data_IF_077183138071
#
_entry.id   IF_077183138071
#
_cell.length_a   1.000
_cell.length_b   1.000
_cell.length_c   1.000
_cell.angle_alpha   90.00
_cell.angle_beta   90.00
_cell.angle_gamma   90.00
#
_symmetry.space_group_name_H-M   'P 1'
#
loop_
_entity.id
_entity.type
_entity.pdbx_description
1 polymer ?
#
# COMPACT_ATOMS: atom_id res chain seq x y z
N UNK A 1 67.11 -45.12 47.82
CA UNK A 1 65.58 -44.67 48.77
C UNK A 1 65.01 -43.66 48.22
N UNK A 2 63.72 -43.39 47.84
CA UNK A 2 63.22 -42.43 47.13
C UNK A 2 63.33 -42.35 45.94
N UNK A 3 62.37 -42.89 45.20
CA UNK A 3 60.74 -42.14 44.47
C UNK A 3 61.00 -41.44 43.50
N UNK A 4 60.54 -41.64 42.35
CA UNK A 4 58.74 -41.70 42.21
C UNK A 4 58.23 -42.55 40.83
N UNK A 5 57.69 -43.14 40.80
CA UNK A 5 56.40 -43.31 40.24
C UNK A 5 55.37 -42.66 39.78
N UNK A 6 55.09 -41.95 38.70
CA UNK A 6 53.94 -41.40 38.19
C UNK A 6 53.59 -41.74 37.45
N UNK A 7 52.49 -42.59 37.30
CA UNK A 7 51.59 -43.50 36.61
C UNK A 7 50.71 -42.48 36.69
N UNK A 8 49.87 -41.78 35.93
CA UNK A 8 48.51 -40.98 35.78
C UNK A 8 47.23 -41.19 35.74
N UNK A 9 46.97 -42.52 35.71
CA UNK A 9 45.65 -42.98 35.13
C UNK A 9 45.67 -44.58 35.49
N UNK A 10 45.95 -44.70 37.10
CA UNK A 10 45.95 -46.42 38.03
C UNK A 10 44.97 -46.69 37.42
N UNK A 11 43.39 -46.29 37.08
CA UNK A 11 42.30 -46.90 37.69
C UNK A 11 41.58 -47.06 36.20
N UNK A 12 42.06 -47.41 35.23
CA UNK A 12 41.09 -46.99 33.69
C UNK A 12 39.99 -46.35 33.55
N UNK A 13 39.91 -45.36 34.34
CA UNK A 13 38.11 -44.09 34.26
C UNK A 13 38.53 -43.47 32.82
N UNK A 14 38.33 -44.14 31.80
CA UNK A 14 38.31 -42.57 30.91
C UNK A 14 37.43 -42.18 30.79
N UNK A 15 36.89 -41.06 31.44
CA UNK A 15 35.74 -39.94 31.48
C UNK A 15 35.10 -39.45 30.40
N UNK A 16 35.11 -40.43 29.02
CA UNK A 16 34.38 -40.13 27.83
C UNK A 16 32.87 -41.18 27.57
N UNK A 17 32.23 -41.27 28.65
CA UNK A 17 31.08 -41.94 28.17
C UNK A 17 30.28 -41.03 27.07
N UNK A 18 30.78 -41.01 26.15
CA UNK A 18 29.91 -40.46 25.22
C UNK A 18 29.18 -41.80 24.12
N UNK A 19 28.01 -41.85 24.97
CA UNK A 19 27.48 -43.06 23.90
C UNK A 19 27.80 -42.44 22.60
N UNK A 20 28.34 -43.45 21.84
CA UNK A 20 27.94 -43.45 20.36
C UNK A 20 26.28 -43.60 20.12
N UNK A 21 25.78 -42.45 19.52
CA UNK A 21 24.50 -42.69 19.02
C UNK A 21 24.40 -44.16 18.36
N UNK A 22 23.06 -45.11 18.32
CA UNK A 22 22.65 -45.59 17.92
C UNK A 22 22.58 -45.74 16.48
N UNK A 23 23.45 -46.63 15.84
CA UNK A 23 23.35 -46.96 14.26
C UNK A 23 22.21 -46.16 13.08
N UNK A 24 21.24 -46.86 14.01
CA UNK A 24 19.89 -46.03 13.78
C UNK A 24 19.19 -44.76 13.25
N UNK A 25 20.06 -43.96 14.08
CA UNK A 25 19.91 -42.54 14.22
C UNK A 25 20.88 -41.89 13.43
N UNK A 26 21.58 -42.84 12.53
CA UNK A 26 22.33 -42.20 11.49
C UNK A 26 21.51 -41.20 10.64
N UNK A 27 20.51 -41.71 9.88
CA UNK A 27 19.73 -41.14 9.42
C UNK A 27 19.16 -39.83 9.28
N UNK A 28 18.62 -39.81 10.66
CA UNK A 28 17.91 -38.65 11.15
C UNK A 28 18.75 -37.68 11.50
N UNK A 29 20.29 -37.97 12.26
CA UNK A 29 20.50 -36.95 12.14
C UNK A 29 21.39 -36.39 10.92
N UNK A 30 21.26 -36.96 10.00
CA UNK A 30 21.77 -36.23 8.49
C UNK A 30 20.96 -35.83 7.95
N UNK A 31 19.33 -36.14 7.90
CA UNK A 31 18.72 -35.04 7.70
C UNK A 31 18.32 -33.54 8.67
N UNK A 32 18.23 -33.77 9.53
CA UNK A 32 18.61 -32.65 10.35
C UNK A 32 19.51 -31.69 10.30
N UNK A 33 20.73 -32.01 10.11
CA UNK A 33 21.97 -31.54 10.20
C UNK A 33 22.01 -30.68 8.43
N UNK A 34 21.40 -31.38 7.93
CA UNK A 34 21.12 -30.63 6.37
C UNK A 34 20.15 -29.30 6.13
N UNK A 35 19.12 -29.69 7.12
CA UNK A 35 18.06 -28.62 7.31
C UNK A 35 18.47 -27.49 8.23
N UNK A 36 19.25 -27.60 9.10
CA UNK A 36 19.89 -26.97 9.77
C UNK A 36 20.92 -26.03 9.05
N UNK A 37 21.83 -26.67 8.56
CA UNK A 37 22.80 -26.18 7.28
C UNK A 37 21.93 -25.44 6.48
N UNK A 38 20.90 -25.90 5.36
CA UNK A 38 19.89 -24.98 4.61
C UNK A 38 19.75 -23.73 5.52
N UNK A 39 19.22 -23.70 6.55
CA UNK A 39 18.72 -22.49 7.58
C UNK A 39 20.34 -21.34 8.31
N UNK A 40 21.27 -21.36 7.70
CA UNK A 40 22.36 -21.35 8.13
C UNK A 40 23.03 -21.29 9.42
N UNK A 41 22.51 -22.39 10.65
CA UNK A 41 23.13 -22.88 11.49
C UNK A 41 24.03 -22.72 11.46
N UNK A 42 25.12 -22.19 11.80
CA UNK A 42 26.72 -22.67 11.87
C UNK A 42 27.15 -23.08 13.46
N UNK A 43 26.82 -22.61 14.32
CA UNK A 43 27.21 -23.02 15.80
C UNK A 43 26.90 -24.19 16.41
N UNK A 44 28.01 -25.23 16.31
CA UNK A 44 27.83 -26.54 16.77
C UNK A 44 26.97 -26.20 18.29
N UNK A 45 27.02 -25.91 18.68
CA UNK A 45 26.49 -25.63 19.66
C UNK A 45 25.13 -25.35 20.28
N UNK A 46 24.72 -24.78 19.11
CA UNK A 46 23.23 -24.46 19.05
C UNK A 46 22.47 -25.43 18.15
N UNK A 47 23.08 -26.23 17.47
CA UNK A 47 22.91 -27.20 16.84
C UNK A 47 22.75 -28.60 17.63
N UNK A 48 23.71 -28.41 18.12
CA UNK A 48 23.16 -29.75 19.78
C UNK A 48 22.15 -29.16 19.98
N UNK A 49 21.97 -28.29 21.03
CA UNK A 49 21.01 -28.04 21.44
C UNK A 49 19.25 -28.33 20.54
N UNK A 50 19.52 -27.83 19.29
CA UNK A 50 18.69 -28.46 18.89
C UNK A 50 17.82 -29.70 18.18
N UNK A 51 19.50 -30.50 18.00
CA UNK A 51 19.24 -31.94 17.80
C UNK A 51 18.45 -32.28 19.21
N UNK A 52 18.46 -32.03 20.34
CA UNK A 52 18.18 -32.25 21.43
C UNK A 52 16.56 -32.34 21.35
N UNK A 53 16.11 -31.00 21.60
CA UNK A 53 15.33 -30.54 22.00
C UNK A 53 14.38 -30.56 20.31
N UNK A 54 14.25 -30.65 19.73
CA UNK A 54 13.57 -31.06 18.25
C UNK A 54 13.59 -32.55 18.25
N UNK A 55 14.70 -33.42 18.48
CA UNK A 55 14.49 -34.83 17.58
C UNK A 55 15.04 -35.71 18.79
N UNK A 56 15.40 -35.26 19.89
CA UNK A 56 15.36 -36.34 21.54
C UNK A 56 16.71 -36.82 21.24
N UNK A 57 17.81 -36.17 20.15
CA UNK A 57 18.69 -36.87 19.91
C UNK A 57 20.44 -36.29 20.62
N UNK A 58 21.14 -36.54 21.54
CA UNK A 58 21.92 -36.14 22.42
C UNK A 58 23.06 -36.12 21.35
N UNK A 59 23.62 -35.58 21.24
CA UNK A 59 25.22 -35.52 20.17
C UNK A 59 25.66 -33.98 20.80
N UNK A 60 26.85 -34.17 21.31
CA UNK A 60 28.13 -33.18 21.58
C UNK A 60 28.31 -32.46 20.95
N UNK A 61 28.64 -31.01 20.65
CA UNK A 61 29.22 -29.69 19.51
C UNK A 61 30.39 -30.58 18.93
N UNK A 62 31.21 -30.91 19.43
CA UNK A 62 32.55 -31.63 18.61
C UNK A 62 32.49 -33.36 17.61
N UNK A 63 30.83 -34.05 18.13
CA UNK A 63 30.57 -34.87 17.25
C UNK A 63 29.82 -33.87 15.92
N UNK A 64 28.92 -33.10 16.33
CA UNK A 64 28.16 -32.13 15.59
C UNK A 64 29.33 -31.76 14.47
N UNK A 65 30.70 -30.95 14.52
CA UNK A 65 31.47 -30.73 14.10
C UNK A 65 32.11 -31.57 13.28
N UNK A 66 32.25 -32.96 13.10
CA UNK A 66 32.82 -33.88 13.19
C UNK A 66 31.87 -34.27 11.87
N UNK A 67 30.19 -34.41 11.79
CA UNK A 67 29.73 -34.93 10.92
C UNK A 67 29.29 -33.61 9.99
N UNK A 68 29.03 -32.29 10.45
CA UNK A 68 29.11 -32.34 9.43
C UNK A 68 30.42 -31.26 8.74
N UNK A 69 31.71 -32.02 9.00
CA UNK A 69 32.61 -32.20 8.15
C UNK A 69 32.70 -33.36 7.51
N UNK A 70 31.79 -34.37 7.51
CA UNK A 70 32.11 -35.87 6.84
C UNK A 70 30.66 -35.44 5.85
N UNK A 71 29.65 -34.48 6.07
CA UNK A 71 28.39 -34.33 5.14
C UNK A 71 29.27 -33.20 4.00
N UNK A 72 30.63 -32.55 4.36
CA UNK A 72 30.74 -31.38 3.23
C UNK A 72 29.83 -30.12 3.39
N UNK A 73 29.34 -30.15 4.87
CA UNK A 73 28.80 -28.62 4.87
C UNK A 73 30.03 -27.61 5.91
N UNK A 74 30.29 -26.90 4.78
CA UNK A 74 31.48 -26.26 4.68
C UNK A 74 31.03 -24.98 5.39
N UNK A 75 32.13 -24.45 5.64
CA UNK A 75 32.06 -22.41 6.09
C UNK A 75 32.17 -21.76 4.77
N UNK A 76 32.05 -21.02 4.53
CA UNK A 76 32.32 -20.25 3.34
C UNK A 76 33.72 -20.13 2.82
N UNK A 77 34.82 -19.49 4.14
CA UNK A 77 35.89 -19.82 3.80
C UNK A 77 36.69 -21.00 2.83
N UNK A 78 35.64 -22.48 3.53
CA UNK A 78 36.54 -23.78 3.01
C UNK A 78 35.80 -23.57 1.51
N UNK A 79 34.54 -23.50 1.80
CA UNK A 79 33.79 -23.52 -0.36
C UNK A 79 34.64 -22.66 -0.86
N UNK A 80 35.27 -21.64 -0.58
CA UNK A 80 35.40 -20.47 -1.63
C UNK A 80 37.00 -20.87 -1.98
N UNK A 81 37.36 -22.02 -1.19
CA UNK A 81 39.26 -22.62 -1.52
C UNK A 81 38.81 -23.83 -2.06
N UNK A 82 37.53 -24.20 -1.93
CA UNK A 82 37.68 -26.19 -2.60
C UNK A 82 36.80 -26.10 -4.04
N UNK A 83 35.85 -24.97 -3.93
CA UNK A 83 34.99 -25.45 -5.01
C UNK A 83 35.01 -24.46 -6.28
N UNK A 84 35.07 -24.99 -7.48
CA UNK A 84 36.06 -24.37 -8.92
C UNK A 84 35.11 -23.20 -8.64
N UNK A 85 35.27 -21.73 -9.49
CA UNK A 85 35.17 -20.94 -9.07
C UNK A 85 34.23 -20.41 -10.41
N UNK A 86 34.09 -21.20 -11.15
CA UNK A 86 32.99 -21.04 -12.63
C UNK A 86 31.55 -21.62 -12.00
N UNK A 87 31.45 -22.84 -10.95
CA UNK A 87 30.71 -23.22 -9.98
C UNK A 87 30.10 -22.01 -9.34
N UNK A 88 30.75 -21.38 -8.53
CA UNK A 88 30.54 -20.30 -7.76
C UNK A 88 29.51 -19.56 -8.45
N UNK A 89 30.26 -18.86 -9.89
CA UNK A 89 29.53 -17.85 -10.30
C UNK A 89 28.25 -18.11 -10.90
N UNK A 90 27.89 -19.73 -11.03
CA UNK A 90 26.89 -19.94 -12.17
C UNK A 90 25.84 -19.87 -10.80
N UNK A 91 25.87 -20.34 -9.65
CA UNK A 91 25.06 -20.51 -8.65
C UNK A 91 24.80 -19.12 -8.29
N UNK A 92 25.57 -18.13 -8.10
CA UNK A 92 24.71 -16.78 -7.92
C UNK A 92 23.96 -16.12 -9.01
N UNK A 93 24.20 -16.27 -10.23
CA UNK A 93 23.70 -16.26 -11.91
C UNK A 93 22.61 -16.20 -11.94
N UNK A 94 22.12 -17.85 -11.76
CA UNK A 94 21.14 -18.98 -11.57
C UNK A 94 20.35 -17.60 -10.26
N UNK A 95 20.57 -17.70 -9.13
CA UNK A 95 19.57 -16.89 -8.25
C UNK A 95 19.31 -15.55 -8.96
N UNK A 96 20.11 -14.91 -9.54
CA UNK A 96 19.56 -13.38 -10.13
C UNK A 96 18.68 -13.52 -11.04
N UNK A 97 18.83 -15.36 -11.58
CA UNK A 97 17.34 -15.22 -12.90
C UNK A 97 16.63 -15.52 -12.71
N UNK A 98 16.54 -16.02 -11.48
CA UNK A 98 14.75 -16.41 -10.33
C UNK A 98 14.70 -15.01 -9.59
N UNK A 99 15.16 -13.75 -9.63
CA UNK A 99 14.67 -12.56 -9.18
C UNK A 99 14.38 -11.67 -10.18
N UNK A 100 13.46 -11.53 -11.12
CA UNK A 100 13.13 -10.83 -12.36
C UNK A 100 12.72 -9.28 -11.92
N UNK A 101 12.05 -9.29 -10.37
CA UNK A 101 11.84 -8.09 -9.61
C UNK A 101 13.29 -7.38 -9.68
N UNK A 102 14.60 -7.93 -9.71
CA UNK A 102 15.92 -7.55 -9.34
C UNK A 102 15.81 -6.40 -7.75
N UNK A 103 14.70 -6.89 -6.88
CA UNK A 103 14.77 -6.99 -5.46
C UNK A 103 15.90 -7.46 -4.13
N UNK A 104 15.79 -8.38 -4.84
CA UNK A 104 16.41 -9.24 -3.38
C UNK A 104 18.45 -8.74 -3.41
N UNK A 105 18.49 -8.25 -1.71
CA UNK A 105 19.92 -8.14 -1.69
C UNK A 105 21.21 -8.79 -1.58
N UNK A 106 21.89 -8.74 -1.22
CA UNK A 106 23.30 -9.73 -1.30
C UNK A 106 23.05 -10.71 -0.40
N UNK A 107 22.71 -10.08 0.58
CA UNK A 107 22.27 -10.99 2.00
C UNK A 107 21.38 -12.18 1.44
N UNK A 108 20.14 -11.66 1.01
CA UNK A 108 19.27 -12.83 0.59
C UNK A 108 19.24 -13.77 -0.31
N UNK A 109 20.24 -13.30 -1.47
CA UNK A 109 21.21 -14.36 -2.74
C UNK A 109 21.58 -15.54 -1.74
N UNK A 110 22.77 -15.19 -0.93
CA UNK A 110 23.49 -15.81 -0.22
C UNK A 110 22.49 -16.87 0.59
N UNK A 111 21.60 -16.37 1.22
CA UNK A 111 20.73 -16.80 1.92
C UNK A 111 19.90 -18.31 1.22
N UNK A 112 19.64 -17.98 0.02
CA UNK A 112 18.71 -18.29 -1.02
C UNK A 112 19.71 -19.57 -1.63
N UNK A 113 21.08 -19.25 -1.84
CA UNK A 113 22.27 -20.30 -2.33
C UNK A 113 21.81 -20.92 -1.19
N UNK A 114 22.04 -20.71 -0.56
CA UNK A 114 22.30 -21.94 0.90
C UNK A 114 21.47 -22.74 1.17
N UNK A 115 20.09 -22.33 1.33
CA UNK A 115 19.03 -22.96 1.51
C UNK A 115 18.45 -24.04 0.49
N UNK A 116 18.88 -23.25 -1.22
CA UNK A 116 18.32 -24.26 -2.13
C UNK A 116 19.48 -25.25 -2.58
N UNK A 117 20.54 -24.87 -2.79
CA UNK A 117 21.88 -25.47 -3.21
C UNK A 117 22.81 -26.51 -1.52
N UNK A 118 22.35 -26.01 -0.61
CA UNK A 118 23.31 -26.31 0.40
C UNK A 118 24.78 -25.79 0.08
N UNK A 119 25.15 -24.99 -0.50
CA UNK A 119 26.25 -24.11 -0.60
C UNK A 119 26.09 -22.83 0.12
N UNK A 120 27.26 -22.65 0.59
CA UNK A 120 27.55 -21.11 1.36
C UNK A 120 28.92 -20.56 1.34
N UNK A 121 28.28 -19.72 0.25
CA UNK A 121 29.50 -18.79 -0.11
C UNK A 121 30.01 -17.11 -0.01
N UNK A 122 30.77 -16.74 0.40
CA UNK A 122 31.11 -15.24 0.84
C UNK A 122 30.27 -14.59 0.63
N UNK A 123 30.32 -13.61 1.51
CA UNK A 123 29.45 -12.43 1.24
C UNK A 123 29.97 -11.43 0.22
N UNK A 124 31.17 -11.50 0.08
CA UNK A 124 31.84 -10.56 -1.16
C UNK A 124 32.19 -11.11 -1.97
N UNK A 125 31.95 -12.64 -2.40
CA UNK A 125 32.08 -13.04 -3.19
C UNK A 125 30.81 -12.77 -4.07
N UNK A 126 29.76 -13.40 -3.32
CA UNK A 126 28.22 -13.11 -3.76
C UNK A 126 28.18 -11.74 -4.40
N UNK A 127 28.28 -10.29 -3.90
CA UNK A 127 28.60 -8.90 -4.03
C UNK A 127 29.13 -8.55 -5.31
N UNK A 128 30.46 -9.00 -5.13
CA UNK A 128 31.20 -8.84 -6.31
C UNK A 128 30.51 -9.18 -7.98
N UNK A 129 30.13 -10.74 -8.23
CA UNK A 129 29.52 -11.19 -8.68
C UNK A 129 27.86 -10.52 -9.00
N UNK A 130 27.20 -10.13 -8.33
CA UNK A 130 25.71 -9.56 -8.15
C UNK A 130 26.39 -7.77 -9.01
N UNK A 131 27.59 -7.36 -8.69
CA UNK A 131 27.64 -5.90 -9.15
C UNK A 131 28.43 -6.06 -10.74
N UNK A 132 28.81 -7.33 -10.91
CA UNK A 132 29.23 -8.12 -12.25
C UNK A 132 28.25 -7.87 -13.23
N UNK A 133 26.96 -8.90 -12.26
CA UNK A 133 25.86 -9.09 -13.81
C UNK A 133 24.55 -8.31 -13.43
N UNK A 134 24.20 -7.59 -12.54
CA UNK A 134 23.34 -6.91 -11.79
C UNK A 134 23.72 -5.47 -11.79
N UNK A 135 24.63 -4.70 -11.81
CA UNK A 135 24.75 -3.02 -11.80
C UNK A 135 23.30 -2.39 -11.26
N UNK A 136 22.16 -2.78 -12.88
CA UNK A 136 21.22 -1.81 -11.94
C UNK A 136 20.26 -2.73 -11.32
N UNK A 137 20.51 -3.36 -10.58
CA UNK A 137 19.88 -4.22 -9.63
C UNK A 137 20.09 -3.31 -8.49
N UNK A 138 21.50 -2.65 -8.33
CA UNK A 138 22.01 -1.86 -6.79
C UNK A 138 21.52 -0.84 -7.09
N UNK A 139 22.06 -0.06 -8.14
CA UNK A 139 21.06 1.35 -8.46
C UNK A 139 19.52 1.75 -8.27
N UNK A 140 18.96 0.66 -8.33
CA UNK A 140 17.57 0.62 -8.04
C UNK A 140 17.37 0.26 -6.33
N UNK A 141 18.76 -0.23 -5.33
CA UNK A 141 18.54 -0.27 -4.26
C UNK A 141 19.28 0.86 -3.09
N UNK A 142 20.11 1.49 -4.06
CA UNK A 142 20.88 2.73 -3.39
C UNK A 142 20.29 3.32 -2.47
N UNK A 143 20.47 3.89 -1.33
CA UNK A 143 19.44 4.51 -0.57
C UNK A 143 19.34 6.12 -0.97
N UNK A 144 21.05 6.78 -1.24
CA UNK A 144 20.81 7.65 -1.93
C UNK A 144 19.73 8.15 -3.18
N UNK A 145 19.76 6.74 -3.90
CA UNK A 145 18.63 7.41 -5.16
C UNK A 145 17.32 7.62 -4.46
N UNK A 146 16.94 7.41 -3.30
CA UNK A 146 15.97 7.73 -2.35
C UNK A 146 15.91 9.04 -1.82
N UNK A 147 16.65 9.73 -1.51
CA UNK A 147 16.88 10.84 -0.70
C UNK A 147 16.05 12.29 -1.82
N UNK A 148 15.17 12.16 -2.45
CA UNK A 148 14.24 13.05 -2.42
C UNK A 148 14.36 14.28 -1.79
N UNK A 149 15.33 15.34 -2.90
CA UNK A 149 15.44 16.82 -2.24
C UNK A 149 13.71 17.56 -2.08
N UNK A 150 13.47 17.06 -0.97
CA UNK A 150 12.07 17.87 -0.64
C UNK A 150 12.43 19.49 -0.97
N UNK A 151 11.87 19.93 -2.27
CA UNK A 151 11.81 21.37 -2.36
C UNK A 151 10.44 21.90 -1.72
N UNK A 152 10.52 22.92 -0.42
CA UNK A 152 9.79 23.43 -0.41
C UNK A 152 8.74 24.02 -1.58
N UNK A 153 7.51 23.72 -1.41
CA UNK A 153 6.50 24.33 -2.34
C UNK A 153 5.93 25.66 -1.76
N UNK A 154 6.60 26.98 -1.94
CA UNK A 154 6.20 27.87 -1.59
C UNK A 154 4.86 28.96 -3.01
N UNK A 155 3.47 28.32 -2.46
CA UNK A 155 2.65 28.65 -3.39
C UNK A 155 2.41 29.94 -3.23
N UNK A 156 1.69 30.96 -4.46
CA UNK A 156 1.36 32.35 -4.70
C UNK A 156 0.27 32.26 -3.89
N UNK A 157 -0.80 31.37 -4.10
CA UNK A 157 -2.29 31.47 -4.01
C UNK A 157 -3.40 30.31 -3.50
N UNK A 158 -4.48 30.48 -3.21
CA UNK A 158 -5.31 29.43 -3.16
C UNK A 158 -6.09 29.43 -5.15
N UNK A 159 -6.37 28.35 -4.99
CA UNK A 159 -6.62 28.11 -6.72
C UNK A 159 -5.70 27.72 -7.81
N UNK A 160 -4.40 28.49 -7.28
CA UNK A 160 -2.93 28.23 -8.06
C UNK A 160 -2.83 26.42 -8.06
N UNK A 161 -2.99 25.68 -7.66
CA UNK A 161 -3.01 24.29 -7.78
C UNK A 161 -3.77 23.23 -7.41
N UNK A 162 -4.76 22.53 -8.33
CA UNK A 162 -5.17 22.13 -6.94
C UNK A 162 -4.58 20.44 -7.74
N UNK A 163 -4.29 20.08 -6.20
CA UNK A 163 -3.70 18.21 -6.50
C UNK A 163 -4.67 17.52 -6.18
N UNK A 164 -4.92 16.63 -7.19
CA UNK A 164 -5.71 15.29 -7.08
C UNK A 164 -5.12 14.05 -7.47
N UNK A 165 -5.65 13.08 -6.54
CA UNK A 165 -5.68 12.15 -6.75
C UNK A 165 -6.45 10.62 -5.95
N UNK A 166 -6.72 9.38 -6.52
CA UNK A 166 -7.50 7.79 -6.19
C UNK A 166 -6.62 7.19 -4.90
N UNK A 167 -7.27 7.23 -4.22
CA UNK A 167 -6.79 6.13 -3.12
C UNK A 167 -7.90 4.75 -2.54
N UNK A 168 -7.14 3.97 -3.04
CA UNK A 168 -7.40 2.45 -2.83
C UNK A 168 -8.00 2.02 -1.62
N UNK A 169 -7.81 2.38 -0.60
CA UNK A 169 -7.95 1.95 0.80
C UNK A 169 -9.33 1.18 0.75
N UNK A 170 -10.09 1.52 0.62
CA UNK A 170 -11.65 1.36 0.59
C UNK A 170 -11.95 0.38 -1.03
N UNK A 171 -10.65 0.12 -1.67
CA UNK A 171 -11.13 -0.78 -2.71
C UNK A 171 -10.91 -2.00 -2.09
N UNK A 172 -11.24 -2.32 -1.07
CA UNK A 172 -10.97 -3.92 -0.36
C UNK A 172 -12.60 -3.99 0.09
N UNK A 173 -13.01 -3.02 0.29
CA UNK A 173 -14.65 -3.43 0.43
C UNK A 173 -15.43 -2.85 -0.68
N UNK A 174 -14.57 -2.51 -1.88
CA UNK A 174 -15.40 -2.07 -3.44
C UNK A 174 -15.92 -0.51 -3.80
N UNK A 175 -15.24 0.23 -2.81
CA UNK A 175 -15.54 1.66 -2.78
C UNK A 175 -14.27 2.44 -2.84
N UNK A 176 -13.82 2.28 -4.26
CA UNK A 176 -12.58 3.75 -4.11
C UNK A 176 -13.12 5.10 -3.50
N UNK A 177 -12.29 5.49 -3.57
CA UNK A 177 -12.40 7.27 -3.42
C UNK A 177 -11.07 8.46 -4.05
N UNK A 178 -12.21 8.98 -5.17
CA UNK A 178 -11.34 10.34 -5.48
C UNK A 178 -10.98 11.40 -4.71
N UNK A 179 -10.55 12.78 -4.60
CA UNK A 179 -10.76 13.35 -3.66
C UNK A 179 -9.39 14.57 -4.48
N UNK A 180 -9.04 16.27 -4.50
CA UNK A 180 -8.77 17.22 -4.62
C UNK A 180 -8.70 17.57 -3.44
N UNK A 181 -7.38 18.78 -3.54
CA UNK A 181 -7.28 19.72 -2.62
C UNK A 181 -6.53 20.86 -3.00
N UNK A 182 -6.47 21.79 -2.51
CA UNK A 182 -5.80 23.05 -2.89
C UNK A 182 -4.34 22.75 -1.95
N UNK A 183 -3.55 22.81 -3.00
CA UNK A 183 -2.34 22.90 -2.05
C UNK A 183 -1.44 23.65 -1.22
N UNK A 184 -2.68 25.35 -1.30
CA UNK A 184 -1.60 26.37 -0.56
C UNK A 184 -2.22 26.38 0.58
N UNK A 185 -3.11 25.22 1.04
CA UNK A 185 -4.13 25.80 1.88
C UNK A 185 -3.94 24.25 2.40
N UNK A 186 -3.96 23.27 1.72
CA UNK A 186 -4.65 21.82 1.95
C UNK A 186 -5.97 21.76 2.37
N UNK A 187 -6.94 22.60 1.92
CA UNK A 187 -8.37 22.16 2.21
C UNK A 187 -8.74 21.08 0.87
N UNK A 188 -9.59 20.33 1.80
CA UNK A 188 -10.57 19.88 0.62
C UNK A 188 -11.35 20.33 0.04
N UNK A 189 -11.25 20.32 -1.17
CA UNK A 189 -11.93 20.75 -2.35
C UNK A 189 -13.68 20.36 -2.90
N UNK A 190 -12.97 19.00 -2.80
CA UNK A 190 -14.06 17.92 -2.82
C UNK A 190 -13.59 16.38 -2.88
N UNK A 191 -14.05 15.27 -2.36
CA UNK A 191 -13.77 13.69 -1.95
C UNK A 191 -15.30 12.67 -2.73
N UNK A 192 -14.58 12.04 -3.38
CA UNK A 192 -15.64 11.59 -3.46
C UNK A 192 -15.62 9.72 -3.72
N UNK A 193 -16.98 9.13 -3.53
CA UNK A 193 -16.67 7.50 -3.05
C UNK A 193 -17.34 7.59 -4.47
N UNK A 194 -16.53 6.80 -5.20
CA UNK A 194 -16.93 6.68 -6.76
C UNK A 194 -16.96 4.76 -7.28
N UNK A 195 -17.62 4.42 -8.58
CA UNK A 195 -17.61 2.93 -8.77
C UNK A 195 -16.09 2.51 -8.57
N UNK A 196 -15.61 3.03 -9.88
CA UNK A 196 -14.49 3.15 -9.77
C UNK A 196 -13.18 3.98 -10.07
N UNK A 197 -12.37 4.34 -9.45
CA UNK A 197 -11.44 6.09 -9.74
C UNK A 197 -9.88 5.50 -10.54
N UNK A 198 -10.41 4.34 -11.48
CA UNK A 198 -9.83 3.88 -12.50
C UNK A 198 -10.35 5.02 -14.09
N UNK A 199 -11.69 4.91 -14.37
CA UNK A 199 -12.16 5.57 -14.69
C UNK A 199 -11.99 6.61 -15.21
N UNK A 200 -11.40 7.32 -16.48
CA UNK A 200 -10.99 8.44 -16.79
C UNK A 200 -12.00 9.27 -16.79
N UNK A 201 -13.52 9.06 -17.16
CA UNK A 201 -14.45 9.76 -17.42
C UNK A 201 -15.07 10.30 -15.99
N UNK A 202 -14.74 9.46 -15.06
CA UNK A 202 -15.18 9.76 -13.80
C UNK A 202 -14.48 11.11 -13.18
N UNK A 203 -13.26 10.34 -13.62
CA UNK A 203 -11.96 11.96 -12.82
C UNK A 203 -11.96 12.78 -13.39
N UNK A 204 -12.21 12.84 -14.66
CA UNK A 204 -12.60 14.07 -15.38
C UNK A 204 -13.79 15.03 -15.05
N UNK A 205 -15.07 13.92 -15.12
CA UNK A 205 -16.73 14.72 -14.45
C UNK A 205 -16.32 15.28 -13.14
N UNK A 206 -15.32 14.94 -11.95
CA UNK A 206 -14.95 15.35 -10.80
C UNK A 206 -14.17 16.61 -10.68
N UNK A 207 -13.65 16.17 -11.74
CA UNK A 207 -13.02 18.15 -11.86
C UNK A 207 -13.78 18.78 -12.43
N UNK A 208 -15.09 18.86 -13.64
CA UNK A 208 -16.19 19.73 -13.97
C UNK A 208 -17.14 19.90 -12.81
N UNK A 209 -17.02 19.03 -11.74
CA UNK A 209 -18.06 19.09 -10.40
C UNK A 209 -17.23 20.56 -9.44
N UNK A 210 -16.02 20.33 -9.32
CA UNK A 210 -15.36 21.52 -8.74
C UNK A 210 -15.66 22.65 -9.70
N UNK A 211 -15.05 22.99 -10.84
CA UNK A 211 -15.00 23.69 -11.84
C UNK A 211 -16.60 24.75 -11.54
N UNK A 212 -17.70 24.08 -11.47
CA UNK A 212 -18.82 24.44 -11.27
C UNK A 212 -18.73 24.90 -9.96
N UNK A 213 -19.10 24.60 -8.82
CA UNK A 213 -18.93 24.27 -7.57
C UNK A 213 -17.88 26.42 -7.26
N UNK A 214 -17.22 26.08 -7.60
CA UNK A 214 -16.36 27.54 -7.78
C UNK A 214 -16.49 28.68 -9.07
N UNK A 215 -17.13 28.37 -9.33
CA UNK A 215 -17.67 28.90 -10.94
C UNK A 215 -16.19 29.65 -11.85
N UNK A 216 -15.15 28.29 -11.18
CA UNK A 216 -13.97 28.87 -12.04
C UNK A 216 -12.79 27.61 -12.33
N UNK A 217 -11.80 27.20 -12.84
CA UNK A 217 -10.37 26.48 -12.57
C UNK A 217 -9.58 26.86 -12.33
N UNK A 218 -8.31 25.92 -11.42
CA UNK A 218 -7.70 26.41 -11.11
C UNK A 218 -6.61 26.75 -12.34
N UNK A 219 -5.37 27.30 -11.96
CA UNK A 219 -4.38 27.65 -12.70
C UNK A 219 -3.89 26.52 -13.36
N UNK A 220 -3.49 25.72 -12.31
CA UNK A 220 -2.67 24.60 -12.84
C UNK A 220 -3.54 23.07 -11.87
N UNK A 221 -3.71 22.04 -12.72
CA UNK A 221 -4.13 21.14 -12.31
C UNK A 221 -3.06 19.74 -11.75
N UNK A 222 -3.17 19.32 -10.66
CA UNK A 222 -1.79 17.91 -10.79
C UNK A 222 -2.36 16.91 -10.33
N UNK A 223 -1.79 15.81 -11.28
CA UNK A 223 -2.47 14.56 -10.72
C UNK A 223 -0.85 13.91 -10.66
N UNK A 224 -1.33 12.45 -10.54
CA UNK A 224 -0.39 11.44 -10.55
C UNK A 224 -0.34 10.88 -12.04
N UNK A 225 0.99 10.07 -12.92
CA UNK A 225 0.43 9.41 -13.98
C UNK A 225 -0.20 8.51 -14.01
N UNK A 226 -1.86 8.38 -14.61
CA UNK A 226 -2.13 7.20 -14.35
C UNK A 226 -3.05 7.20 -15.19
N UNK A 227 -3.42 5.80 -15.87
CA UNK A 227 -4.61 6.19 -17.15
C UNK A 227 -5.83 6.76 -16.86
N UNK A 228 -5.94 6.97 -15.45
CA UNK A 228 -7.30 7.49 -15.10
C UNK A 228 -7.29 8.79 -15.44
N UNK A 229 -5.81 9.53 -15.21
CA UNK A 229 -6.03 11.31 -15.36
C UNK A 229 -5.93 11.57 -16.50
N UNK A 230 -5.50 10.34 -17.91
CA UNK A 230 -5.50 10.76 -19.01
C UNK A 230 -6.70 12.13 -19.92
N UNK A 231 -8.11 11.59 -19.44
CA UNK A 231 -9.13 12.25 -20.03
C UNK A 231 -9.08 13.26 -19.21
N UNK A 232 -9.09 13.56 -18.15
CA UNK A 232 -8.29 15.21 -17.37
C UNK A 232 -7.83 15.94 -17.57
N UNK A 233 -6.53 15.67 -18.09
CA UNK A 233 -5.21 16.33 -18.72
C UNK A 233 -5.84 16.64 -20.26
N UNK A 234 -6.36 16.19 -20.69
CA UNK A 234 -7.24 16.27 -22.48
C UNK A 234 -8.29 17.39 -21.64
N UNK A 235 -8.90 17.49 -21.10
CA UNK A 235 -10.56 18.42 -20.53
C UNK A 235 -10.04 19.40 -20.41
N UNK A 236 -8.94 19.92 -19.30
CA UNK A 236 -8.31 20.93 -18.61
C UNK A 236 -7.75 21.56 -19.30
N UNK A 237 -6.43 20.78 -20.49
CA UNK A 237 -5.95 21.32 -21.35
C UNK A 237 -7.19 22.47 -22.94
N UNK A 238 -7.88 22.01 -22.67
CA UNK A 238 -8.71 21.74 -24.04
C UNK A 238 -9.64 23.57 -23.38
N UNK A 239 -10.03 23.10 -21.52
CA UNK A 239 -10.80 24.27 -21.48
C UNK A 239 -9.76 25.51 -21.32
N UNK A 240 -8.37 25.16 -21.17
CA UNK A 240 -7.33 26.71 -20.80
C UNK A 240 -7.04 27.12 -22.12
N UNK A 241 -7.15 26.50 -23.36
CA UNK A 241 -7.14 26.79 -24.49
C UNK A 241 -7.67 27.75 -25.19
N UNK A 242 -8.97 27.22 -24.93
CA UNK A 242 -10.23 27.80 -25.44
C UNK A 242 -11.00 29.09 -24.65
N UNK A 243 -10.77 28.46 -23.26
CA UNK A 243 -11.53 30.05 -22.13
C UNK A 243 -10.38 31.03 -21.73
N UNK A 244 -8.76 30.86 -21.99
CA UNK A 244 -7.90 31.57 -21.36
C UNK A 244 -6.83 31.19 -22.02
N UNK A 245 -7.18 31.69 -23.65
CA UNK A 245 -5.39 31.60 -24.39
C UNK A 245 -4.30 32.85 -24.07
N UNK A 246 -4.56 33.79 -23.52
CA UNK A 246 -3.76 34.40 -22.81
C UNK A 246 -2.62 33.99 -21.86
N UNK A 247 -2.72 33.02 -21.60
CA UNK A 247 -1.93 31.90 -20.57
C UNK A 247 -1.31 30.95 -21.50
N UNK A 248 0.06 31.23 -21.78
CA UNK A 248 1.17 30.47 -22.70
C UNK A 248 1.05 28.67 -21.70
N UNK A 249 0.64 27.82 -22.39
CA UNK A 249 0.78 26.76 -21.69
C UNK A 249 1.74 26.13 -21.59
N UNK A 250 2.94 26.17 -22.70
CA UNK A 250 4.83 25.85 -22.46
C UNK A 250 4.93 26.40 -21.15
N UNK A 251 4.83 27.68 -20.64
CA UNK A 251 5.12 28.26 -19.39
C UNK A 251 4.35 28.14 -18.05
N UNK A 252 3.45 28.04 -18.37
CA UNK A 252 2.51 27.82 -17.12
C UNK A 252 1.13 26.57 -17.63
N UNK A 253 1.66 25.18 -17.90
CA UNK A 253 0.95 23.79 -18.30
C UNK A 253 -0.19 24.07 -17.22
N UNK A 254 -1.52 24.04 -18.24
CA UNK A 254 -3.31 23.51 -17.37
C UNK A 254 -2.88 22.43 -16.46
N UNK A 255 -2.51 21.44 -17.00
CA UNK A 255 -1.83 20.05 -16.15
C UNK A 255 -0.75 19.90 -15.85
N UNK A 256 -0.24 19.35 -14.63
CA UNK A 256 1.27 18.49 -14.51
C UNK A 256 0.90 17.62 -13.96
N UNK A 257 2.00 16.30 -14.48
CA UNK A 257 1.96 14.77 -13.85
C UNK A 257 3.29 15.53 -13.24
N UNK A 258 2.18 14.73 -11.46
CA UNK A 258 4.02 14.69 -10.89
C UNK A 258 4.12 13.29 -10.53
N UNK A 259 4.81 13.02 -9.27
CA UNK A 259 5.13 11.84 -9.13
C UNK A 259 4.64 11.83 -7.87
N UNK A 260 4.12 10.91 -7.08
CA UNK A 260 3.27 10.62 -6.14
C UNK A 260 3.80 11.04 -4.57
N UNK A 261 5.27 10.66 -4.59
CA UNK A 261 6.15 11.29 -3.87
C UNK A 261 6.09 13.21 -3.50
N UNK A 262 5.36 13.18 -5.09
CA UNK A 262 5.46 14.68 -4.85
C UNK A 262 4.36 15.78 -4.79
N UNK A 263 3.41 14.66 -4.80
CA UNK A 263 1.88 15.01 -4.80
C UNK A 263 1.62 15.41 -3.17
N UNK A 264 2.61 15.97 -2.72
CA UNK A 264 2.51 15.87 -0.89
C UNK A 264 1.25 16.20 -0.19
N UNK A 265 0.26 17.12 -0.86
CA UNK A 265 -0.56 17.56 -0.36
C UNK A 265 -1.71 16.83 -0.18
N UNK A 266 -2.05 16.25 -1.07
CA UNK A 266 -3.22 15.17 -0.85
C UNK A 266 -2.73 13.97 -0.67
N UNK A 267 -1.69 13.52 -0.56
CA UNK A 267 -1.15 12.50 0.24
C UNK A 267 -0.78 12.00 1.17
N UNK A 268 -0.27 13.54 2.20
CA UNK A 268 -0.83 13.87 3.62
C UNK A 268 -2.21 13.89 3.84
N UNK A 269 -3.14 14.07 3.55
CA UNK A 269 -4.55 14.15 3.69
C UNK A 269 -4.93 12.49 3.88
N UNK A 270 -4.61 11.90 2.77
CA UNK A 270 -5.08 10.19 2.72
C UNK A 270 -4.53 9.84 4.30
N UNK A 271 -3.63 9.63 4.51
CA UNK A 271 -3.43 9.42 6.12
C UNK A 271 -4.13 9.45 7.25
N UNK A 272 -4.69 10.43 7.21
CA UNK A 272 -6.02 11.26 7.83
C UNK A 272 -7.15 10.86 7.77
N UNK A 273 -7.69 10.69 6.52
CA UNK A 273 -8.80 10.36 6.22
C UNK A 273 -8.93 8.90 6.50
N UNK A 274 -7.98 7.63 6.09
CA UNK A 274 -7.57 6.70 6.33
C UNK A 274 -7.72 6.21 7.98
N UNK A 275 -7.45 6.97 9.12
CA UNK A 275 -7.35 6.88 10.22
C UNK A 275 -8.68 7.31 10.85
N UNK A 276 -9.09 8.38 10.69
CA UNK A 276 -10.12 9.38 11.14
C UNK A 276 -11.47 8.51 11.12
N UNK A 277 -11.68 7.79 9.56
CA UNK A 277 -12.76 7.47 8.64
C UNK A 277 -12.67 6.15 8.46
N UNK A 278 -11.58 6.30 7.32
CA UNK A 278 -11.98 4.81 6.21
C UNK A 278 -11.41 3.42 7.03
N UNK A 279 -10.32 3.38 7.81
CA UNK A 279 -10.43 2.19 8.86
C UNK A 279 -11.65 1.18 9.23
N UNK A 280 -12.55 2.48 10.17
CA UNK A 280 -13.94 2.13 10.83
C UNK A 280 -14.90 1.83 9.93
N UNK A 281 -14.97 2.61 8.59
CA UNK A 281 -15.41 1.88 7.18
C UNK A 281 -15.07 0.61 7.48
N UNK A 282 -14.27 -0.06 7.10
CA UNK A 282 -13.28 -1.42 7.12
C UNK A 282 -13.81 -2.46 8.03
N UNK A 283 -13.85 -1.50 9.13
CA UNK A 283 -13.87 -2.85 10.25
C UNK A 283 -15.60 -3.30 10.08
N UNK A 284 -16.37 -2.09 10.66
CA UNK A 284 -17.64 -2.01 10.19
C UNK A 284 -18.26 -3.15 9.08
N UNK A 285 -17.98 -2.72 8.12
CA UNK A 285 -18.38 -3.54 6.73
C UNK A 285 -18.12 -5.15 6.58
N UNK A 286 -16.94 -5.52 6.93
CA UNK A 286 -16.40 -6.87 7.38
C UNK A 286 -16.90 -7.57 8.97
N UNK A 287 -17.18 -6.83 9.30
CA UNK A 287 -18.33 -7.20 11.02
C UNK A 287 -19.58 -7.82 10.18
N UNK A 288 -20.47 -7.32 9.51
CA UNK A 288 -21.25 -7.71 8.58
C UNK A 288 -21.22 -8.94 7.74
N UNK A 289 -20.27 -8.86 7.33
CA UNK A 289 -19.96 -10.30 6.24
C UNK A 289 -19.41 -11.46 7.86
N UNK A 290 -18.79 -11.02 8.61
CA UNK A 290 -18.33 -12.10 9.63
C UNK A 290 -19.79 -12.59 10.25
N UNK A 291 -20.73 -11.57 10.48
CA UNK A 291 -21.46 -12.03 11.50
C UNK A 291 -22.72 -12.56 10.20
N UNK A 292 -22.42 -12.98 9.18
CA UNK A 292 -23.50 -13.58 8.43
C UNK A 292 -24.78 -12.79 7.85
N UNK A 293 -24.37 -11.07 7.64
CA UNK A 293 -25.09 -10.20 7.67
C UNK A 293 -25.42 -10.23 5.90
N UNK A 294 -23.80 -10.41 5.43
CA UNK A 294 -23.77 -9.82 3.56
C UNK A 294 -23.08 -10.84 3.45
N UNK A 295 -23.09 -11.23 2.56
CA UNK A 295 -22.66 -12.43 1.12
C UNK A 295 -22.66 -11.83 -0.28
N UNK A 296 -21.63 -11.57 -0.52
CA UNK A 296 -21.03 -11.08 -1.73
C UNK A 296 -21.18 -11.50 -3.20
N UNK A 297 -21.59 -12.97 -2.67
CA UNK A 297 -21.61 -14.05 -3.88
C UNK A 297 -22.97 -14.21 -3.65
N UNK A 298 -23.99 -13.50 -3.37
CA UNK A 298 -25.37 -13.36 -3.48
C UNK A 298 -25.42 -12.32 -4.41
N UNK A 299 -26.12 -12.72 -5.39
CA UNK A 299 -26.43 -11.37 -6.30
C UNK A 299 -27.25 -10.22 -6.09
N UNK A 300 -28.44 -10.74 -5.17
CA UNK A 300 -29.34 -9.38 -4.93
C UNK A 300 -28.55 -8.62 -3.67
N UNK A 301 -27.98 -9.61 -2.36
CA UNK A 301 -27.15 -9.00 -1.87
C UNK A 301 -26.43 -7.88 -1.73
N UNK A 302 -25.35 -8.33 -2.71
CA UNK A 302 -24.55 -7.76 -3.49
C UNK A 302 -25.58 -6.34 -4.36
N UNK A 303 -26.13 -6.31 -4.86
CA UNK A 303 -27.28 -5.14 -5.29
C UNK A 303 -27.54 -4.27 -4.40
N UNK A 304 -27.87 -4.64 -2.96
CA UNK A 304 -28.68 -3.45 -2.11
C UNK A 304 -27.34 -3.10 -1.50
N UNK A 305 -26.35 -3.61 -1.22
CA UNK A 305 -24.75 -3.41 -0.98
C UNK A 305 -24.32 -2.44 -1.69
N UNK A 306 -24.39 -1.86 -2.89
CA UNK A 306 -24.14 -1.26 -3.63
C UNK A 306 -24.98 -0.02 -3.89
N UNK A 307 -25.98 -0.30 -3.53
CA UNK A 307 -26.48 0.81 -3.52
C UNK A 307 -26.61 1.57 -1.80
N UNK A 308 -27.00 0.89 -0.46
CA UNK A 308 -26.67 1.21 0.59
C UNK A 308 -25.89 2.03 1.44
N UNK A 309 -24.05 1.23 0.82
CA UNK A 309 -23.12 1.05 1.44
C UNK A 309 -22.27 2.87 0.68
N UNK A 310 -22.67 3.03 -0.48
CA UNK A 310 -21.84 4.26 -1.01
C UNK A 310 -23.21 5.18 -0.34
N UNK A 311 -24.35 5.38 -0.25
CA UNK A 311 -24.84 6.24 0.70
C UNK A 311 -24.65 6.46 1.88
N UNK A 312 -24.24 5.68 2.60
CA UNK A 312 -23.49 5.91 4.12
C UNK A 312 -22.19 6.72 3.72
N UNK A 313 -21.27 5.76 3.06
CA UNK A 313 -20.13 6.36 2.91
C UNK A 313 -19.55 7.76 2.71
N UNK A 314 -20.82 7.90 1.25
CA UNK A 314 -20.57 9.69 0.93
C UNK A 314 -20.83 10.51 2.13
N UNK A 315 -22.01 10.47 2.78
CA UNK A 315 -22.30 10.84 3.78
C UNK A 315 -21.38 11.38 4.97
N UNK A 316 -20.90 10.27 5.56
CA UNK A 316 -19.54 9.97 6.29
C UNK A 316 -18.67 10.96 6.16
N UNK A 317 -18.10 10.74 4.40
CA UNK A 317 -17.11 11.65 3.69
C UNK A 317 -17.63 12.92 3.50
N UNK A 318 -18.27 13.25 3.48
CA UNK A 318 -18.74 14.35 3.58
C UNK A 318 -18.44 15.43 5.07
N UNK A 319 -18.95 14.80 5.80
CA UNK A 319 -18.88 15.07 7.53
C UNK A 319 -17.60 15.31 7.48
N UNK A 320 -16.60 13.87 7.66
CA UNK A 320 -15.08 14.02 7.57
C UNK A 320 -14.34 15.39 6.39
N UNK A 321 -14.95 15.78 5.63
CA UNK A 321 -14.26 16.94 4.71
C UNK A 321 -14.91 17.53 5.30
N UNK A 322 -15.42 18.42 6.10
CA UNK A 322 -16.58 19.26 6.95
C UNK A 322 -15.58 19.74 8.22
N UNK A 323 -15.30 18.50 8.51
CA UNK A 323 -14.62 18.74 10.09
C UNK A 323 -13.18 18.91 9.78
N UNK A 324 -12.59 18.52 8.81
CA UNK A 324 -10.96 18.76 8.33
C UNK A 324 -11.24 19.80 7.84
N UNK A 325 -11.87 20.55 7.21
CA UNK A 325 -11.53 22.12 6.67
C UNK A 325 -12.22 23.02 7.70
N UNK A 326 -13.47 22.78 8.91
CA UNK A 326 -13.29 23.83 9.64
C UNK A 326 -12.74 23.58 10.84
N UNK A 327 -12.20 22.52 11.36
CA UNK A 327 -10.86 22.54 12.40
C UNK A 327 -9.40 23.17 12.08
N UNK A 328 -9.37 23.84 13.47
CA UNK A 328 -7.72 24.49 13.41
C UNK A 328 -6.53 23.64 13.16
N UNK A 329 -6.38 23.09 12.05
CA UNK A 329 -4.41 22.38 12.08
C UNK A 329 -3.96 23.10 13.06
N UNK A 330 -2.83 22.09 13.25
CA UNK A 330 -1.46 22.10 14.22
C UNK A 330 -0.78 23.31 13.64
N UNK A 331 -0.20 23.97 14.24
CA UNK A 331 1.16 24.77 13.75
C UNK A 331 2.36 24.08 13.48
N UNK A 332 2.84 24.60 12.30
CA UNK A 332 3.88 23.51 11.94
C UNK A 332 4.80 25.21 11.62
N UNK A 333 6.06 25.56 12.20
CA UNK A 333 6.87 26.54 11.90
C UNK A 333 7.63 26.34 11.17
N UNK A 334 7.86 25.01 10.37
CA UNK A 334 8.23 25.01 8.87
C UNK A 334 8.00 24.48 7.89
N UNK A 335 6.37 25.08 8.03
CA UNK A 335 5.51 25.18 6.61
C UNK A 335 5.62 26.54 6.14
N UNK A 336 5.63 26.80 4.49
CA UNK A 336 5.75 27.78 3.93
C UNK A 336 4.33 28.59 3.91
N UNK A 337 3.56 27.88 3.54
CA UNK A 337 2.20 28.13 3.78
C UNK A 337 1.39 28.45 4.81
N UNK A 338 -0.20 28.44 4.94
CA UNK A 338 -0.64 28.57 6.41
C UNK A 338 -0.42 27.63 7.37
N UNK A 339 -0.44 27.45 8.64
CA UNK A 339 -0.57 26.83 9.50
C UNK A 339 -1.23 27.15 11.23
N UNK A 340 -1.82 26.56 12.37
CA UNK A 340 -2.13 27.19 13.26
C UNK A 340 -3.53 27.84 13.20
N UNK A 341 -4.31 27.33 12.03
CA UNK A 341 -5.57 28.17 11.56
C UNK A 341 -6.04 26.76 11.06
N UNK A 342 -7.51 27.11 11.07
CA UNK A 342 -8.27 26.02 10.04
C UNK A 342 -7.91 26.77 8.54
N UNK A 343 -8.38 25.01 8.02
CA UNK A 343 -8.07 25.25 6.24
C UNK A 343 -8.88 26.25 5.72
N UNK A 344 -10.43 26.28 5.99
CA UNK A 344 -11.57 26.98 6.03
C UNK A 344 -11.06 28.59 5.91
N UNK A 345 -10.58 29.05 7.37
CA UNK A 345 -9.82 30.40 7.55
C UNK A 345 -9.14 30.83 6.78
N UNK A 346 -7.91 29.87 6.53
CA UNK A 346 -6.53 29.65 5.46
C UNK A 346 -6.75 30.19 4.00
N UNK A 347 -8.29 29.35 3.60
CA UNK A 347 -8.74 29.56 2.06
C UNK A 347 -9.38 31.03 1.83
N UNK A 348 -10.46 31.23 2.74
CA UNK A 348 -11.31 31.99 2.64
C UNK A 348 -10.60 33.70 3.09
N UNK A 349 -9.51 33.59 3.80
CA UNK A 349 -8.74 34.64 4.48
C UNK A 349 -7.74 34.76 3.61
N UNK A 350 -7.48 34.40 2.41
CA UNK A 350 -6.14 33.57 2.05
C UNK A 350 -5.15 35.13 1.93
N UNK A 351 -5.82 36.46 1.97
CA UNK A 351 -4.98 37.32 2.43
C UNK A 351 -4.04 37.55 3.39
N UNK A 352 -4.71 37.37 4.86
CA UNK A 352 -4.03 37.31 5.91
C UNK A 352 -2.96 36.62 5.92
N UNK A 353 -2.43 35.71 5.07
CA UNK A 353 -1.36 34.45 4.82
C UNK A 353 -0.57 34.87 3.53
N UNK A 354 -0.89 36.26 2.90
CA UNK A 354 0.01 36.47 2.30
C UNK A 354 -0.24 36.21 0.91
N UNK A 355 -1.55 35.13 0.37
CA UNK A 355 -2.10 34.48 -0.47
C UNK A 355 -2.73 35.36 -1.19
N UNK A 356 -2.86 35.15 -2.74
CA UNK A 356 -3.93 35.84 -3.87
C UNK A 356 -4.84 34.74 -3.77
N UNK A 357 -5.89 35.00 -4.76
CA UNK A 357 -6.97 34.14 -5.36
C UNK A 357 -6.10 34.49 -6.64
N UNK A 358 -6.03 32.73 -7.39
CA UNK A 358 -5.92 32.41 -8.60
C UNK A 358 -6.48 31.70 -9.38
N UNK A 359 -8.35 31.92 -8.63
CA UNK A 359 -9.27 31.12 -10.10
C UNK A 359 -9.40 31.80 -11.02
N UNK A 360 -9.20 31.54 -12.09
CA UNK A 360 -9.84 31.31 -13.47
C UNK A 360 -10.96 31.41 -13.33
N UNK A 361 -12.09 32.46 -13.56
CA UNK A 361 -13.44 32.38 -13.75
C UNK A 361 -14.06 32.10 -14.92
N UNK A 362 -14.68 30.81 -15.14
CA UNK A 362 -15.12 30.49 -16.80
C UNK A 362 -16.78 31.07 -16.84
N UNK A 363 -16.75 32.33 -17.90
CA UNK A 363 -17.42 33.32 -18.38
C UNK A 363 -18.42 33.05 -19.00
N UNK A 364 -18.69 31.47 -18.88
CA UNK A 364 -19.75 30.49 -19.34
C UNK A 364 -19.96 29.55 -18.57
N UNK A 365 -21.01 29.23 -17.49
CA UNK A 365 -21.18 27.45 -17.08
C UNK A 365 -21.90 27.22 -17.60
N UNK A 366 -23.02 27.52 -18.97
CA UNK A 366 -23.62 26.18 -19.88
C UNK A 366 -22.74 25.76 -20.26
N UNK A 367 -21.25 25.87 -20.62
CA UNK A 367 -20.20 24.88 -21.26
C UNK A 367 -20.19 23.87 -20.94
N UNK A 368 -19.82 23.88 -19.12
CA UNK A 368 -19.54 23.10 -18.42
C UNK A 368 -20.63 22.20 -17.70
N UNK A 369 -21.74 22.43 -18.23
CA UNK A 369 -22.88 21.32 -17.75
C UNK A 369 -23.34 21.10 -18.56
N UNK A 370 -23.30 21.44 -20.06
CA UNK A 370 -23.14 20.73 -21.50
C UNK A 370 -22.10 19.36 -21.47
N UNK A 371 -20.65 19.78 -20.86
CA UNK A 371 -19.73 19.05 -20.88
C UNK A 371 -20.13 17.67 -19.90
N UNK A 372 -20.75 17.61 -18.69
CA UNK A 372 -21.07 17.05 -17.33
C UNK A 372 -21.86 16.32 -18.25
N UNK A 373 -23.07 16.66 -18.97
CA UNK A 373 -23.84 16.10 -19.55
C UNK A 373 -23.72 14.98 -20.42
N UNK A 374 -22.84 15.26 -21.49
CA UNK A 374 -22.32 14.83 -22.70
C UNK A 374 -20.97 13.49 -22.06
N UNK A 375 -20.68 14.10 -20.99
CA UNK A 375 -19.76 12.94 -20.28
C UNK A 375 -20.91 11.66 -19.79
N UNK A 376 -22.39 11.50 -19.69
CA UNK A 376 -23.05 11.12 -19.11
C UNK A 376 -23.75 11.67 -17.74
N UNK A 377 -23.58 12.45 -17.10
CA UNK A 377 -24.10 13.60 -15.90
C UNK A 377 -23.79 12.48 -14.52
N UNK A 378 -24.48 13.11 -13.70
CA UNK A 378 -24.60 12.59 -12.11
C UNK A 378 -24.59 10.77 -12.18
N UNK A 379 -25.33 9.96 -13.28
CA UNK A 379 -25.04 8.54 -13.31
C UNK A 379 -23.75 7.83 -13.56
N UNK A 380 -22.61 8.92 -13.84
CA UNK A 380 -21.32 8.51 -13.94
C UNK A 380 -20.48 7.92 -11.93
N UNK A 381 -21.67 8.37 -10.98
CA UNK A 381 -21.36 8.12 -9.95
C UNK A 381 -21.98 6.82 -9.18
N UNK A 382 -23.30 6.42 -10.28
CA UNK A 382 -24.53 5.87 -9.62
C UNK A 382 -23.64 4.60 -9.57
N UNK A 383 -23.68 3.28 -8.40
CA UNK A 383 -23.35 2.20 -7.67
C UNK A 383 -24.60 1.42 -8.30
N UNK A 384 -25.40 1.53 -9.07
CA UNK A 384 -26.75 0.59 -9.57
C UNK A 384 -27.42 1.58 -10.55
N UNK A 385 -28.44 0.56 -11.06
CA UNK A 385 -29.14 1.12 -12.00
C UNK A 385 -30.25 1.77 -11.86
N UNK A 386 -30.77 3.01 -11.93
CA UNK A 386 -31.44 4.08 -11.59
C UNK A 386 -33.02 3.17 -11.83
N UNK A 387 -33.47 2.65 -12.19
CA UNK A 387 -34.71 1.44 -11.93
C UNK A 387 -34.47 1.21 -10.84
N UNK A 388 -33.53 0.56 -10.41
CA UNK A 388 -33.09 -0.11 -9.19
C UNK A 388 -32.35 0.37 -7.88
N UNK A 389 -32.32 1.84 -8.45
CA UNK A 389 -32.04 2.81 -7.38
C UNK A 389 -33.71 3.30 -6.74
N UNK A 390 -34.36 3.92 -7.46
CA UNK A 390 -35.93 4.24 -7.40
C UNK A 390 -36.72 3.24 -6.35
N UNK A 391 -36.19 1.88 -6.78
CA UNK A 391 -36.99 0.35 -6.12
C UNK A 391 -36.88 0.71 -4.55
N UNK A 392 -34.86 1.26 -4.33
CA UNK A 392 -34.70 0.98 -3.28
C UNK A 392 -34.89 2.13 -2.56
N UNK A 393 -35.00 3.21 -3.11
CA UNK A 393 -35.52 4.69 -2.17
C UNK A 393 -36.90 4.39 -2.16
N UNK A 394 -37.65 3.89 -2.43
CA UNK A 394 -39.48 3.86 -2.56
C UNK A 394 -39.34 2.91 -1.05
N UNK A 395 -38.67 1.85 -0.81
CA UNK A 395 -37.94 0.79 0.23
C UNK A 395 -37.82 1.48 1.40
N UNK A 396 -36.39 2.11 0.86
CA UNK A 396 -36.10 2.87 1.89
C UNK A 396 -36.50 4.09 2.66
N UNK A 397 -37.65 4.90 2.05
CA UNK A 397 -38.35 5.96 2.65
C UNK A 397 -39.86 5.09 3.43
N UNK A 398 -39.79 4.06 3.27
CA UNK A 398 -41.00 3.11 3.74
C UNK A 398 -40.53 3.18 5.36
N UNK A 399 -39.61 2.69 5.76
CA UNK A 399 -38.88 2.34 6.78
C UNK A 399 -38.33 3.46 7.69
N UNK A 400 -38.86 4.75 7.51
CA UNK A 400 -39.12 6.20 7.97
C UNK A 400 -37.07 5.90 8.51
N UNK A 401 -36.30 5.65 8.14
CA UNK A 401 -35.20 5.87 8.84
C UNK A 401 -34.30 7.65 9.29
N UNK A 402 -34.44 7.40 10.36
CA UNK A 402 -34.03 9.11 10.56
C UNK A 402 -32.29 9.12 10.46
N UNK A 403 -31.53 8.70 10.53
CA UNK A 403 -29.99 8.84 10.66
C UNK A 403 -29.42 7.18 9.69
N UNK A 404 -28.67 7.21 8.70
CA UNK A 404 -27.79 6.15 8.38
C UNK A 404 -26.34 6.01 9.24
N UNK A 405 -25.85 5.65 9.99
CA UNK A 405 -24.73 5.52 10.42
C UNK A 405 -24.18 3.92 10.45
N UNK A 406 -22.38 4.37 10.57
CA UNK A 406 -21.89 2.49 10.55
C UNK A 406 -22.60 1.53 11.87
N UNK A 407 -23.38 2.48 12.92
CA UNK A 407 -24.09 1.68 13.92
C UNK A 407 -25.00 0.73 13.16
N UNK A 408 -25.88 1.45 12.64
CA UNK A 408 -27.28 0.71 11.93
C UNK A 408 -27.22 0.15 10.82
N UNK A 409 -26.15 0.52 9.68
CA UNK A 409 -26.37 0.25 8.31
C UNK A 409 -26.59 -1.56 8.25
N UNK A 410 -25.97 -1.96 8.83
CA UNK A 410 -26.68 -3.75 8.75
C UNK A 410 -27.99 -3.87 9.40
N UNK A 411 -28.31 -3.61 9.97
CA UNK A 411 -29.93 -3.31 10.62
C UNK A 411 -30.72 -2.98 9.55
N UNK A 412 -30.07 -1.82 8.62
CA UNK A 412 -31.35 -1.18 7.68
C UNK A 412 -30.90 -1.98 6.44
N UNK A 413 -29.63 -2.61 6.13
CA UNK A 413 -29.38 -3.87 5.23
C UNK A 413 -30.73 -4.74 5.83
N UNK A 414 -30.54 -5.36 6.40
CA UNK A 414 -31.27 -6.76 6.97
C UNK A 414 -33.36 -6.21 6.42
N UNK A 415 -33.64 -4.99 7.01
CA UNK A 415 -34.82 -4.71 6.94
C UNK A 415 -35.22 -4.05 5.57
N UNK A 416 -34.48 -3.76 5.27
CA UNK A 416 -34.49 -3.10 3.22
C UNK A 416 -34.61 -4.35 2.47
N UNK A 417 -33.65 -5.50 2.59
CA UNK A 417 -33.63 -6.44 1.66
C UNK A 417 -34.88 -6.96 1.41
N UNK A 418 -36.32 -7.61 2.40
CA UNK A 418 -37.34 -8.25 1.76
C UNK A 418 -38.23 -7.40 1.18
N UNK A 419 -38.08 -5.63 1.70
CA UNK A 419 -39.00 -5.27 0.85
C UNK A 419 -38.56 -4.69 -0.89
N UNK A 420 -37.36 -4.86 -0.82
CA UNK A 420 -36.31 -4.31 -1.94
C UNK A 420 -36.37 -5.97 -3.06
N UNK A 421 -36.26 -7.35 -2.19
CA UNK A 421 -36.88 -8.67 -2.63
C UNK A 421 -37.77 -9.26 -2.29
N UNK A 422 -39.22 -9.30 -2.28
CA UNK A 422 -39.95 -9.61 -1.72
C UNK A 422 -39.82 -11.39 -2.23
N UNK A 423 -40.18 -12.36 -1.09
CA UNK A 423 -40.07 -13.83 -1.42
C UNK A 423 -41.36 -14.15 -2.03
N UNK A 424 -40.94 -14.54 -3.45
CA UNK A 424 -41.91 -15.58 -4.34
C UNK A 424 -42.90 -15.89 -3.69
N UNK A 425 -43.79 -15.75 -3.45
CA UNK A 425 -45.12 -16.24 -2.77
C UNK A 425 -45.43 -17.99 -4.07
N UNK A 426 -45.35 -18.85 -3.63
CA UNK A 426 -45.11 -20.14 -4.39
C UNK A 426 -46.82 -19.95 -4.23
N UNK A 427 -47.74 -19.87 -5.57
CA UNK A 427 -48.71 -20.03 -5.56
C UNK A 427 -49.23 -21.64 -5.69
N UNK A 428 -50.16 -21.82 -4.67
CA UNK A 428 -50.41 -23.52 -4.50
C UNK A 428 -50.86 -24.09 -5.59
#
# INVERSE_FOLDING_TARGET
>A
MSSSTYNRNPAGRNQHSHRKPPEEDGPRIRQALETYHRQRLFSNEKISALLLKEHGLTIASSAVKRRRKELGFHSPRVTMRTMPYQEMVQLVVEELDRDHARSRGVQNIQARITFNCGVTLSRDFVSDIMHTHDEDGFTMRDPSSKRILRVVKSNIGIHERWSGDGHDKLYSIGFPIWAVVDEATTKWLGAWVVPSNRLGDVVGYLCLLLIEKFGGMPLQFATDCGSETTQLYGLVNALRSTLFPEYDGETLPPHSYVRSVHNIAIERSWLRLRLDWGNNAVIVFKNGIKDGKYNSDNRQQYLLCQYLWPKLLRQELDKFVEFRNGVRMRRDNNKAGPSGCSRNTAFTLHENYGLVDCLLPIPDMSVIHELKEAMGGDKLLDFVEPCFAVRCDAAYESLAISELTFENVWEVFQDLFPLVFPPVLESE
#
